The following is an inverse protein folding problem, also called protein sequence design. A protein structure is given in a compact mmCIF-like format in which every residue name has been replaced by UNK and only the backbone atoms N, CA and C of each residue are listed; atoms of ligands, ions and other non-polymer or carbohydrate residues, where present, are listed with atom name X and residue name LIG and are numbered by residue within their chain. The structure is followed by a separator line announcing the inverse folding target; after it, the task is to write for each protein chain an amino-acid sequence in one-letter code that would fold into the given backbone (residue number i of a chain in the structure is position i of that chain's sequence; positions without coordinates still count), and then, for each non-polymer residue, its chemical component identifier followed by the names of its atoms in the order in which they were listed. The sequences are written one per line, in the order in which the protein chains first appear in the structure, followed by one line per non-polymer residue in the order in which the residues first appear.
data_IF_769437715278
#
_entry.id   IF_769437715278
#
_cell.length_a   1.000
_cell.length_b   1.000
_cell.length_c   1.000
_cell.angle_alpha   90.00
_cell.angle_beta   90.00
_cell.angle_gamma   90.00
#
_symmetry.space_group_name_H-M   'P 1'
#
loop_
_entity.id
_entity.type
_entity.pdbx_description
1 polymer ?
#
# COMPACT_ATOMS: atom_id res chain seq x y z
N UNK A 1 -8.02 16.73 -7.99
CA UNK A 1 -8.68 15.70 -7.43
C UNK A 1 -8.77 16.20 -6.08
N UNK A 2 -10.00 15.81 -5.18
CA UNK A 2 -10.42 16.25 -3.92
C UNK A 2 -9.34 15.74 -3.09
N UNK A 3 -8.54 16.24 -2.57
CA UNK A 3 -7.88 15.62 -0.98
C UNK A 3 -9.09 15.03 0.18
N UNK A 4 -8.57 13.69 0.55
CA UNK A 4 -9.07 13.29 1.43
C UNK A 4 -8.43 13.32 2.93
N UNK A 5 -9.06 13.48 3.53
CA UNK A 5 -8.30 13.35 5.18
C UNK A 5 -8.15 11.66 5.41
N UNK A 6 -9.25 10.58 5.03
CA UNK A 6 -9.06 9.33 5.11
C UNK A 6 -10.13 9.02 4.49
N UNK A 7 -9.71 7.49 4.27
CA UNK A 7 -10.60 6.71 3.45
C UNK A 7 -10.57 5.53 4.11
N UNK A 8 -12.03 4.70 4.63
CA UNK A 8 -12.24 3.55 4.92
C UNK A 8 -13.25 2.78 4.14
N UNK A 9 -12.51 1.71 3.42
CA UNK A 9 -13.65 1.14 2.49
C UNK A 9 -13.35 -0.29 3.33
N UNK A 10 -14.88 -0.70 3.51
CA UNK A 10 -15.04 -2.63 3.67
C UNK A 10 -14.52 -3.05 2.63
N UNK A 11 -13.99 -4.15 2.61
CA UNK A 11 -14.13 -5.16 1.42
C UNK A 11 -14.62 -4.69 0.14
N UNK A 12 -13.45 -4.59 -0.91
CA UNK A 12 -13.89 -4.60 -2.31
C UNK A 12 -13.22 -4.72 -3.46
N UNK A 13 -13.33 -5.22 -4.70
CA UNK A 13 -12.81 -6.13 -5.71
C UNK A 13 -11.65 -4.81 -6.21
N UNK A 14 -12.03 -3.26 -5.82
CA UNK A 14 -11.47 -2.40 -6.68
C UNK A 14 -11.57 -0.84 -6.04
N UNK A 15 -10.61 -0.10 -5.57
CA UNK A 15 -10.72 1.28 -4.93
C UNK A 15 -9.74 1.77 -5.59
N UNK A 16 -9.94 2.65 -6.34
CA UNK A 16 -8.98 4.32 -7.25
C UNK A 16 -8.80 5.32 -5.76
N UNK A 17 -8.11 5.36 -5.62
CA UNK A 17 -7.84 6.09 -4.19
C UNK A 17 -7.21 7.41 -4.31
N UNK A 18 -8.00 8.76 -4.57
CA UNK A 18 -7.43 10.26 -4.21
C UNK A 18 -6.11 10.36 -3.68
N UNK A 19 -5.35 11.89 -3.55
CA UNK A 19 -4.75 12.28 -2.79
C UNK A 19 -4.96 12.02 -1.27
N UNK A 20 -4.94 11.06 -0.43
CA UNK A 20 -5.15 10.56 1.08
C UNK A 20 -4.36 11.18 2.02
N UNK A 21 -4.23 11.41 3.02
CA UNK A 21 -3.66 11.19 4.61
C UNK A 21 -3.68 9.97 4.85
N UNK A 22 -4.55 9.13 5.16
CA UNK A 22 -4.69 7.69 5.92
C UNK A 22 -5.74 6.90 4.86
N UNK A 23 -5.27 6.03 4.41
CA UNK A 23 -5.92 4.75 3.90
C UNK A 23 -5.83 3.68 4.91
N UNK A 24 -7.33 2.86 5.10
CA UNK A 24 -7.47 1.43 5.65
C UNK A 24 -8.37 0.51 5.17
N UNK A 25 -7.65 -0.23 4.29
CA UNK A 25 -8.68 -1.37 3.17
C UNK A 25 -8.95 -2.71 3.84
N UNK A 26 -9.36 -3.33 4.53
CA UNK A 26 -9.11 -4.51 4.59
C UNK A 26 -8.63 -5.68 3.59
N UNK A 27 -9.63 -5.78 2.99
CA UNK A 27 -9.54 -6.83 1.45
C UNK A 27 -10.03 -5.94 0.13
N UNK A 28 -8.93 -5.95 -0.54
CA UNK A 28 -8.83 -5.73 -1.82
C UNK A 28 -8.26 -6.41 -3.11
N UNK A 29 -8.48 -6.26 -4.36
CA UNK A 29 -7.97 -6.87 -5.57
C UNK A 29 -7.16 -6.18 -6.00
N UNK A 30 -7.03 -4.77 -6.06
CA UNK A 30 -6.19 -4.64 -7.06
C UNK A 30 -6.53 -2.56 -6.21
N UNK A 31 -5.45 -1.60 -6.06
CA UNK A 31 -5.65 -0.68 -5.39
C UNK A 31 -4.26 0.52 -6.12
N UNK A 32 -4.65 1.61 -6.85
CA UNK A 32 -3.89 2.83 -7.54
C UNK A 32 -4.18 3.60 -6.54
N UNK A 33 -3.12 3.91 -5.40
CA UNK A 33 -3.26 5.16 -4.71
C UNK A 33 -1.74 6.07 -4.76
N UNK A 34 -1.87 7.21 -5.66
CA UNK A 34 -1.00 7.75 -6.47
C UNK A 34 0.04 8.61 -4.97
N UNK A 35 -0.31 9.06 -4.40
CA UNK A 35 0.11 9.66 -2.68
C UNK A 35 -0.64 9.47 -1.27
N UNK A 36 0.07 8.90 -0.85
CA UNK A 36 -0.50 9.08 0.55
C UNK A 36 0.50 9.24 1.58
N UNK A 37 0.16 9.47 3.18
CA UNK A 37 0.65 9.38 3.83
C UNK A 37 0.88 8.25 4.87
N UNK A 38 -0.23 7.41 4.95
CA UNK A 38 -0.19 6.39 5.78
C UNK A 38 -1.29 5.59 4.98
N UNK A 39 -0.72 4.13 4.48
CA UNK A 39 -1.34 3.42 3.55
C UNK A 39 -1.14 2.00 4.68
N UNK A 40 -2.23 1.12 5.28
CA UNK A 40 -2.32 0.01 5.70
C UNK A 40 -3.76 -0.99 5.06
N UNK A 41 -3.20 -2.46 4.55
CA UNK A 41 -3.92 -3.04 3.88
C UNK A 41 -3.61 -4.35 4.40
N UNK A 42 -4.08 -5.26 5.07
CA UNK A 42 -3.94 -6.77 5.43
C UNK A 42 -3.99 -7.74 4.45
N UNK A 43 -4.79 -7.36 3.09
CA UNK A 43 -4.57 -8.54 2.00
C UNK A 43 -5.04 -8.10 0.89
N UNK A 44 -4.10 -8.16 -0.16
CA UNK A 44 -4.24 -7.53 -1.77
C UNK A 44 -3.15 -8.47 -2.31
N UNK A 45 -3.85 -9.10 -3.59
CA UNK A 45 -2.89 -9.35 -4.88
C UNK A 45 -2.35 -8.21 -5.44
N UNK A 46 -2.45 -6.85 -5.58
CA UNK A 46 -1.82 -6.32 -6.34
C UNK A 46 -1.74 -4.55 -5.59
N UNK A 47 -0.92 -4.09 -5.63
CA UNK A 47 -1.24 -2.29 -5.17
C UNK A 47 -0.21 -2.00 -5.59
N UNK A 48 -0.71 -0.64 -6.17
CA UNK A 48 0.26 0.40 -7.46
C UNK A 48 0.56 1.67 -6.08
N UNK A 49 1.21 1.66 -5.77
CA UNK A 49 1.46 3.20 -4.43
C UNK A 49 2.80 3.89 -4.84
N UNK A 50 2.58 4.93 -5.78
CA UNK A 50 4.09 5.65 -6.39
C UNK A 50 4.41 6.65 -5.36
N UNK A 51 3.98 7.48 -4.41
CA UNK A 51 4.37 8.44 -3.61
C UNK A 51 3.88 7.50 -2.54
N UNK A 52 4.46 7.15 -1.33
CA UNK A 52 3.82 7.29 0.32
C UNK A 52 4.58 7.14 1.48
N UNK A 53 4.42 7.70 2.36
CA UNK A 53 5.40 7.77 3.54
C UNK A 53 5.42 6.37 4.64
N UNK A 54 4.18 6.15 4.45
CA UNK A 54 4.25 4.53 5.67
C UNK A 54 3.28 3.50 4.45
N UNK A 55 3.95 2.19 4.12
CA UNK A 55 3.20 1.20 3.95
C UNK A 55 3.59 0.10 4.74
N UNK A 56 2.14 -0.15 4.95
CA UNK A 56 1.92 -1.74 6.09
C UNK A 56 0.85 -2.53 4.99
N UNK A 57 1.75 -3.72 4.72
CA UNK A 57 1.05 -4.85 3.72
C UNK A 57 1.34 -6.12 4.37
N UNK A 58 0.91 -6.91 4.93
CA UNK A 58 0.77 -8.22 5.72
C UNK A 58 1.38 -9.11 4.68
N UNK A 59 -0.06 -8.75 3.51
CA UNK A 59 0.24 -10.26 2.28
C UNK A 59 -0.37 -9.40 1.63
N UNK A 60 0.66 -9.73 0.15
CA UNK A 60 0.48 -9.61 -1.04
C UNK A 60 1.45 -10.34 -2.06
N UNK A 61 0.80 -10.02 -3.55
CA UNK A 61 1.65 -10.98 -4.47
C UNK A 61 2.67 -10.51 -4.88
N UNK A 62 2.32 -8.75 -5.20
CA UNK A 62 3.01 -7.59 -5.52
C UNK A 62 2.86 -6.19 -5.78
N UNK A 63 3.79 -5.18 -5.06
CA UNK A 63 3.92 -4.12 -5.10
C UNK A 63 5.13 -3.18 -6.09
N UNK A 64 4.60 -2.42 -6.94
CA UNK A 64 4.94 -1.69 -7.49
C UNK A 64 5.09 -0.31 -6.46
N UNK A 65 6.19 0.12 -6.53
CA UNK A 65 6.09 1.19 -5.38
C UNK A 65 7.55 2.23 -5.43
N UNK A 66 7.64 3.06 -6.49
CA UNK A 66 8.76 3.51 -7.12
C UNK A 66 9.15 4.95 -6.31
N UNK A 67 8.36 5.65 -5.00
CA UNK A 67 9.01 6.77 -4.21
C UNK A 67 8.21 6.64 -2.92
N UNK A 68 9.13 6.08 -1.63
CA UNK A 68 8.54 5.73 -0.27
C UNK A 68 9.65 5.93 0.77
N UNK A 69 9.17 6.61 1.48
CA UNK A 69 9.97 6.06 2.86
C UNK A 69 10.33 4.57 3.43
N UNK A 70 9.29 4.04 4.55
CA UNK A 70 8.93 3.05 4.45
C UNK A 70 8.28 1.83 4.31
N UNK A 71 8.76 0.65 3.81
CA UNK A 71 7.72 -0.55 4.21
C UNK A 71 7.91 -1.51 4.93
N UNK A 72 6.64 -2.04 5.70
CA UNK A 72 6.42 -3.02 6.38
C UNK A 72 5.74 -4.19 5.32
N UNK A 73 6.35 -5.27 4.90
CA UNK A 73 5.49 -6.12 4.53
C UNK A 73 6.44 -7.75 4.78
N UNK A 74 5.13 -8.71 5.52
CA UNK A 74 6.20 -10.32 5.52
C UNK A 74 5.86 -10.55 4.68
N UNK A 75 4.81 -11.08 4.09
CA UNK A 75 4.19 -11.93 2.94
C UNK A 75 4.45 -11.47 1.69
N UNK A 76 5.12 -11.59 1.00
CA UNK A 76 5.11 -11.01 -0.59
C UNK A 76 5.65 -11.21 -1.30
N UNK A 77 5.79 -12.14 -2.81
CA UNK A 77 6.53 -12.63 -3.81
C UNK A 77 7.06 -11.83 -4.68
N UNK A 78 7.09 -10.60 -4.64
CA UNK A 78 7.54 -9.50 -5.22
C UNK A 78 6.79 -7.80 -4.74
N UNK A 79 8.18 -7.12 -4.87
CA UNK A 79 8.40 -5.72 -4.50
C UNK A 79 9.36 -5.46 -5.50
N UNK A 80 8.63 -3.97 -6.04
CA UNK A 80 9.84 -3.10 -7.12
C UNK A 80 9.56 -1.81 -6.27
N UNK A 81 10.10 -1.57 -5.56
CA UNK A 81 10.80 0.21 -5.06
C UNK A 81 11.77 0.68 -4.97
N UNK A 82 12.49 1.17 -6.28
CA UNK A 82 13.49 1.39 -6.73
C UNK A 82 14.36 3.15 -5.63
N UNK A 83 12.80 3.78 -5.39
CA UNK A 83 13.55 5.07 -4.58
C UNK A 83 12.96 4.52 -2.94
N UNK A 84 13.15 3.34 -1.98
CA UNK A 84 12.51 3.19 -1.10
C UNK A 84 13.76 3.50 -0.12
N UNK A 85 13.76 3.92 0.91
CA UNK A 85 14.75 4.24 2.19
C UNK A 85 14.73 3.05 3.28
N UNK A 86 13.60 2.77 3.20
CA UNK A 86 13.93 1.61 4.23
C UNK A 86 12.39 0.28 4.05
N UNK A 87 12.93 -1.17 3.96
CA UNK A 87 12.03 -1.91 3.85
C UNK A 87 12.37 -3.59 5.05
N UNK A 88 11.03 -3.27 5.85
CA UNK A 88 10.72 -4.34 6.68
C UNK A 88 10.55 -5.57 6.29
N UNK A 89 10.89 -6.94 6.20
CA UNK A 89 10.32 -7.79 5.61
C UNK A 89 10.70 -8.42 7.31
N UNK A 90 9.73 -8.58 7.94
CA UNK A 90 9.53 -9.34 9.19
C UNK A 90 9.69 -11.09 8.50
N UNK A 91 10.52 -12.04 8.84
CA UNK A 91 10.70 -13.26 8.41
C UNK A 91 9.17 -14.17 9.57
N UNK A 92 8.38 -14.44 8.60
CA UNK A 92 7.69 -15.78 9.05
C UNK A 92 8.49 -16.90 9.04
N UNK A 93 8.70 -17.60 9.68
CA UNK A 93 8.99 -19.06 9.70
C UNK A 93 8.11 -20.05 8.82
#
# INVERSE_FOLDING_TARGET
MPNTASIHSPNTPYVTIPNTAYINIPNTASIPAPNTEYFTIPNTPYVTIPNTAYINIPNTASIPAPNNEYFTIPNTASITAPNTTYITIPNTP
#
